data_IF_469393579304
#
_entry.id   IF_469393579304
#
_cell.length_a   1.000
_cell.length_b   1.000
_cell.length_c   1.000
_cell.angle_alpha   90.00
_cell.angle_beta   90.00
_cell.angle_gamma   90.00
#
_symmetry.space_group_name_H-M   'P 1'
#
loop_
_entity.id
_entity.type
_entity.pdbx_description
1 polymer ?
#
# COMPACT_ATOMS: atom_id res chain seq x y z
N UNK A 1 18.12 23.29 7.69
CA UNK A 1 16.85 23.65 6.99
C UNK A 1 17.35 23.23 5.25
N UNK A 2 16.87 22.18 4.81
CA UNK A 2 17.24 21.80 3.15
C UNK A 2 17.18 23.43 2.80
N UNK A 3 18.04 23.82 1.88
CA UNK A 3 18.32 24.95 0.89
C UNK A 3 16.95 25.02 -0.11
N UNK A 4 15.94 25.95 0.17
CA UNK A 4 15.19 26.27 -1.21
C UNK A 4 15.62 26.25 -2.18
N UNK A 5 15.56 25.35 -3.20
CA UNK A 5 15.43 25.51 -5.02
C UNK A 5 15.56 26.93 -5.08
N UNK A 6 16.35 27.68 -5.09
CA UNK A 6 16.37 29.06 -5.95
C UNK A 6 17.05 28.94 -7.11
N UNK A 7 16.33 28.89 -7.51
CA UNK A 7 16.49 28.38 -9.41
C UNK A 7 15.36 28.87 -10.24
N UNK A 8 15.50 29.44 -11.70
CA UNK A 8 14.65 30.24 -12.49
C UNK A 8 14.45 28.28 -13.02
N UNK A 9 13.10 28.12 -13.49
CA UNK A 9 12.87 26.98 -13.75
C UNK A 9 12.86 27.33 -15.44
N UNK A 10 13.76 26.40 -16.04
CA UNK A 10 14.03 26.30 -17.47
C UNK A 10 14.20 25.42 -18.01
N UNK A 11 12.85 25.60 -19.03
CA UNK A 11 12.53 24.64 -20.31
C UNK A 11 13.44 24.62 -21.37
N UNK A 12 13.76 22.89 -21.86
CA UNK A 12 14.97 22.89 -22.79
C UNK A 12 14.38 21.93 -23.21
N UNK A 13 14.10 21.91 -24.40
CA UNK A 13 14.23 20.61 -25.58
C UNK A 13 15.11 19.83 -25.84
N UNK A 14 15.09 18.76 -25.36
CA UNK A 14 16.16 17.55 -25.77
C UNK A 14 15.76 16.24 -26.75
N UNK A 15 16.90 16.17 -27.31
CA UNK A 15 17.24 15.17 -28.38
C UNK A 15 17.23 13.67 -27.85
N UNK A 16 16.58 12.70 -27.73
CA UNK A 16 17.51 11.45 -26.78
C UNK A 16 17.23 10.38 -28.10
N UNK A 17 18.47 9.60 -28.81
CA UNK A 17 18.70 8.87 -29.87
C UNK A 17 18.71 7.36 -28.86
N UNK A 18 17.29 6.65 -29.55
CA UNK A 18 17.15 5.53 -29.15
C UNK A 18 18.58 4.59 -29.52
N UNK A 19 18.29 2.81 -29.41
CA UNK A 19 18.87 2.22 -29.84
C UNK A 19 18.51 1.39 -31.28
N UNK A 20 17.42 1.77 -31.65
CA UNK A 20 17.05 1.47 -33.25
C UNK A 20 17.16 2.49 -34.13
N UNK A 21 17.86 3.87 -33.71
CA UNK A 21 18.08 4.99 -34.00
C UNK A 21 17.29 5.92 -34.54
N UNK A 22 15.55 5.72 -33.53
CA UNK A 22 14.69 7.08 -33.62
C UNK A 22 15.18 7.81 -32.61
N UNK A 23 15.34 9.57 -32.90
CA UNK A 23 15.33 10.54 -32.19
C UNK A 23 14.23 10.74 -31.89
N UNK A 24 13.93 10.61 -29.87
CA UNK A 24 12.51 11.40 -29.03
C UNK A 24 12.84 12.77 -29.43
N UNK A 25 11.76 13.60 -29.52
CA UNK A 25 11.56 14.96 -28.39
C UNK A 25 11.58 15.31 -27.85
N UNK A 26 11.84 15.40 -26.42
CA UNK A 26 11.30 15.44 -25.53
C UNK A 26 11.83 17.24 -24.75
N UNK A 27 10.32 17.51 -24.23
CA UNK A 27 10.01 19.25 -23.24
C UNK A 27 10.94 18.36 -22.04
N UNK A 28 12.02 19.25 -21.53
CA UNK A 28 12.22 18.74 -20.07
C UNK A 28 12.26 20.27 -19.71
N UNK A 29 11.80 20.08 -18.11
CA UNK A 29 12.38 20.86 -17.01
C UNK A 29 12.79 21.07 -15.84
N UNK A 30 13.92 21.86 -15.99
CA UNK A 30 15.13 21.81 -14.97
C UNK A 30 15.48 23.13 -14.03
N UNK A 31 15.29 22.78 -13.11
CA UNK A 31 15.89 23.69 -12.10
C UNK A 31 17.76 23.45 -11.90
N UNK A 32 18.45 24.67 -11.60
CA UNK A 32 19.59 24.41 -10.99
C UNK A 32 19.83 24.61 -9.80
N UNK A 33 20.55 23.88 -8.94
CA UNK A 33 20.95 23.48 -8.21
C UNK A 33 22.15 24.49 -7.59
N UNK A 34 22.58 25.36 -7.19
CA UNK A 34 23.54 26.12 -6.69
C UNK A 34 24.45 25.49 -5.78
N UNK A 35 24.01 25.31 -4.73
CA UNK A 35 24.50 24.37 -3.71
C UNK A 35 25.08 23.20 -3.41
N UNK A 36 24.42 22.42 -4.70
CA UNK A 36 24.69 21.19 -4.99
C UNK A 36 25.82 20.90 -6.42
N UNK A 37 25.82 21.94 -7.28
CA UNK A 37 26.32 22.09 -8.57
C UNK A 37 25.74 21.12 -9.21
N UNK A 38 24.65 20.64 -8.96
CA UNK A 38 23.74 19.82 -10.18
C UNK A 38 21.72 20.57 -10.16
N UNK A 39 22.00 20.08 -11.93
CA UNK A 39 20.58 20.24 -12.49
C UNK A 39 19.57 19.31 -12.14
N UNK A 40 18.00 19.44 -11.66
CA UNK A 40 17.31 18.67 -10.82
C UNK A 40 16.31 18.49 -12.22
N UNK A 41 16.07 17.71 -12.79
CA UNK A 41 15.04 17.94 -13.73
C UNK A 41 13.84 17.73 -12.52
N UNK A 42 12.28 18.10 -13.31
CA UNK A 42 11.41 18.52 -12.66
C UNK A 42 10.42 17.70 -13.43
N UNK A 43 10.46 17.87 -14.86
CA UNK A 43 9.27 17.08 -15.53
C UNK A 43 10.12 17.06 -17.22
N UNK A 44 9.33 15.97 -18.02
CA UNK A 44 9.57 15.40 -18.76
C UNK A 44 8.55 14.39 -20.16
N UNK A 45 8.45 15.96 -21.09
CA UNK A 45 7.44 15.78 -21.82
C UNK A 45 7.62 15.21 -23.11
N UNK A 46 7.42 14.04 -23.65
CA UNK A 46 7.03 13.99 -25.16
C UNK A 46 6.55 14.67 -26.34
N UNK A 47 7.21 15.34 -26.69
CA UNK A 47 6.46 15.82 -27.63
C UNK A 47 6.33 15.48 -29.28
N UNK A 48 7.61 14.17 -29.72
CA UNK A 48 7.14 14.11 -31.04
C UNK A 48 8.34 13.32 -31.22
N UNK A 49 8.16 12.33 -32.12
CA UNK A 49 9.55 11.33 -32.81
C UNK A 49 9.81 11.38 -34.18
N UNK A 50 11.35 11.08 -34.48
CA UNK A 50 12.12 11.34 -35.50
C UNK A 50 12.59 10.38 -35.75
N UNK A 51 12.22 9.76 -37.19
CA UNK A 51 12.23 8.06 -37.03
C UNK A 51 13.48 8.36 -37.74
N UNK A 52 14.45 6.94 -37.30
CA UNK A 52 15.73 6.71 -38.06
C UNK A 52 15.55 6.65 -39.80
N UNK A 53 16.65 7.84 -40.20
CA UNK A 53 16.75 7.82 -41.67
C UNK A 53 15.81 9.24 -41.81
N UNK A 54 14.56 9.80 -41.15
CA UNK A 54 14.17 11.15 -41.58
C UNK A 54 14.19 12.16 -41.11
N UNK A 55 14.11 13.50 -41.03
CA UNK A 55 14.64 14.49 -40.60
C UNK A 55 13.16 15.32 -40.25
N UNK A 56 12.13 14.69 -40.32
CA UNK A 56 10.39 15.14 -39.80
C UNK A 56 10.10 14.60 -38.71
N UNK A 57 9.79 15.45 -37.79
CA UNK A 57 9.39 15.15 -35.98
C UNK A 57 7.72 14.46 -36.78
N UNK A 58 7.19 13.02 -36.63
CA UNK A 58 6.15 12.44 -36.26
C UNK A 58 5.86 13.01 -34.84
N UNK A 59 4.66 13.68 -34.75
CA UNK A 59 3.29 13.63 -33.53
C UNK A 59 3.62 12.23 -32.78
N UNK A 60 3.85 11.76 -31.92
CA UNK A 60 3.57 10.77 -30.84
C UNK A 60 1.88 10.12 -30.60
N UNK A 61 1.40 10.70 -30.99
CA UNK A 61 -0.17 10.52 -31.22
C UNK A 61 -0.46 10.97 -32.57
N UNK A 62 -0.33 10.13 -33.74
CA UNK A 62 -0.18 10.01 -35.13
C UNK A 62 -1.97 10.81 -34.98
N UNK A 63 -2.02 12.26 -35.57
CA UNK A 63 -3.57 12.75 -35.57
C UNK A 63 -3.58 11.84 -36.83
N UNK A 64 -5.12 11.00 -36.23
CA UNK A 64 -6.11 10.08 -37.10
C UNK A 64 -5.17 10.55 -38.51
N UNK A 65 -4.73 9.95 -39.54
CA UNK A 65 -4.76 10.27 -40.90
C UNK A 65 -5.78 11.18 -41.38
N UNK A 66 -6.24 12.44 -41.84
CA UNK A 66 -7.26 12.41 -42.56
C UNK A 66 -7.19 11.62 -43.89
N UNK A 67 -7.80 10.66 -44.03
CA UNK A 67 -8.27 10.26 -44.98
C UNK A 67 -7.68 10.89 -46.27
N UNK A 68 -7.14 11.80 -46.80
CA UNK A 68 -7.14 12.19 -48.37
C UNK A 68 -6.42 11.48 -48.86
N UNK A 69 -6.61 9.69 -49.25
CA UNK A 69 -6.41 8.80 -50.43
C UNK A 69 -7.67 8.24 -50.16
N UNK A 70 -8.90 8.74 -50.20
CA UNK A 70 -10.22 7.63 -50.59
C UNK A 70 -9.92 7.16 -52.09
N UNK A 71 -9.69 6.69 -52.32
CA UNK A 71 -10.06 5.56 -53.38
C UNK A 71 -11.18 5.21 -53.06
N UNK A 72 -11.63 5.74 -53.85
CA UNK A 72 -13.47 5.36 -54.25
C UNK A 72 -13.60 3.90 -54.36
N UNK A 73 -13.87 3.17 -53.30
CA UNK A 73 -14.32 1.97 -53.20
C UNK A 73 -15.93 2.45 -51.75
N UNK A 74 -16.74 2.05 -52.48
CA UNK A 74 -18.21 1.94 -51.77
C UNK A 74 -18.48 2.06 -50.50
N UNK A 75 -19.49 3.50 -50.38
CA UNK A 75 -20.03 3.87 -49.25
C UNK A 75 -20.46 3.15 -47.98
N UNK A 76 -19.23 2.40 -47.15
CA UNK A 76 -19.08 2.01 -45.87
C UNK A 76 -18.76 2.72 -44.88
N UNK A 77 -18.84 4.10 -44.40
CA UNK A 77 -18.62 4.96 -43.55
C UNK A 77 -18.40 4.04 -42.13
N UNK A 78 -17.07 3.68 -42.23
CA UNK A 78 -16.22 3.08 -41.30
C UNK A 78 -16.16 4.41 -40.03
N UNK A 79 -17.54 4.26 -38.98
CA UNK A 79 -17.10 4.84 -38.12
C UNK A 79 -16.25 3.94 -36.60
N UNK A 80 -15.52 4.83 -36.26
CA UNK A 80 -14.99 4.36 -34.84
C UNK A 80 -15.16 5.05 -33.60
N UNK A 81 -15.21 4.36 -32.94
CA UNK A 81 -16.41 4.21 -31.29
C UNK A 81 -15.13 4.29 -30.35
N UNK A 82 -14.30 5.36 -29.42
CA UNK A 82 -13.58 4.92 -28.68
C UNK A 82 -14.26 5.56 -27.27
N UNK A 83 -13.85 5.23 -26.41
CA UNK A 83 -13.52 5.60 -24.80
C UNK A 83 -13.37 6.18 -24.33
N UNK A 84 -13.08 7.76 -24.62
CA UNK A 84 -12.18 8.31 -24.39
C UNK A 84 -12.60 9.13 -22.82
N UNK A 85 -13.20 9.35 -22.17
CA UNK A 85 -13.52 9.96 -20.94
C UNK A 85 -12.75 9.34 -19.70
N UNK A 86 -12.14 8.24 -19.21
CA UNK A 86 -11.68 7.68 -18.91
C UNK A 86 -10.03 8.30 -18.62
N UNK A 87 -9.92 7.58 -20.40
CA UNK A 87 -8.58 7.66 -20.34
C UNK A 87 -8.28 9.31 -20.14
N UNK A 88 -8.41 10.01 -20.38
CA UNK A 88 -8.85 11.69 -20.14
C UNK A 88 -8.31 11.95 -18.53
N UNK A 89 -9.66 11.35 -17.84
CA UNK A 89 -9.21 11.60 -16.54
C UNK A 89 -7.97 10.60 -15.90
N UNK A 90 -7.51 9.48 -16.41
CA UNK A 90 -6.10 8.86 -16.07
C UNK A 90 -5.03 10.02 -16.14
N UNK A 91 -5.10 9.96 -17.20
CA UNK A 91 -3.87 11.16 -18.20
C UNK A 91 -3.64 12.19 -17.32
N UNK A 92 -4.46 12.92 -16.81
CA UNK A 92 -4.59 14.00 -16.17
C UNK A 92 -4.16 13.83 -14.31
N UNK A 93 -5.05 12.31 -13.74
CA UNK A 93 -4.55 12.05 -12.72
C UNK A 93 -2.52 11.88 -12.56
N UNK A 94 -2.39 11.17 -13.90
CA UNK A 94 -0.83 10.46 -13.86
C UNK A 94 0.02 11.76 -13.94
N UNK A 95 -0.27 12.60 -14.33
CA UNK A 95 0.38 13.69 -14.56
C UNK A 95 0.64 15.21 -13.46
N UNK A 96 -0.67 14.63 -12.69
CA UNK A 96 -1.41 16.28 -11.30
C UNK A 96 -0.19 14.91 -10.26
N UNK A 97 -0.31 13.44 -10.52
CA UNK A 97 0.63 12.98 -9.35
C UNK A 97 1.79 12.97 -9.48
N UNK A 98 2.53 13.39 -10.41
CA UNK A 98 4.03 12.93 -10.67
C UNK A 98 4.03 11.48 -10.83
N UNK A 99 2.90 10.31 -11.02
CA UNK A 99 3.14 8.97 -11.23
C UNK A 99 3.88 8.64 -12.76
N UNK A 100 3.43 9.03 -13.55
CA UNK A 100 3.39 9.12 -15.09
C UNK A 100 5.31 9.49 -15.71
N UNK A 101 5.35 10.55 -15.12
CA UNK A 101 6.52 11.53 -15.15
C UNK A 101 7.29 10.58 -14.05
N UNK A 102 7.70 10.09 -13.13
CA UNK A 102 8.65 9.09 -12.60
C UNK A 102 8.70 7.82 -13.13
N UNK A 103 7.78 7.19 -14.08
CA UNK A 103 8.28 6.05 -14.87
C UNK A 103 8.97 6.56 -16.26
N UNK A 104 8.46 7.11 -16.34
CA UNK A 104 9.19 7.95 -17.81
C UNK A 104 10.80 8.72 -17.49
N UNK A 105 11.08 9.08 -16.37
CA UNK A 105 12.51 9.68 -15.94
C UNK A 105 13.30 7.99 -15.71
N UNK A 106 12.62 6.96 -15.05
CA UNK A 106 13.30 6.11 -14.52
C UNK A 106 13.35 4.36 -15.71
N UNK A 107 12.67 5.14 -16.92
CA UNK A 107 13.05 3.61 -17.74
C UNK A 107 12.95 4.64 -19.43
N UNK A 108 13.19 3.88 -20.36
CA UNK A 108 13.11 4.03 -21.96
C UNK A 108 11.21 4.41 -22.15
N UNK A 109 11.20 5.58 -23.05
CA UNK A 109 9.91 5.47 -23.02
C UNK A 109 9.06 4.63 -23.24
N UNK A 110 9.52 3.72 -24.67
CA UNK A 110 8.77 2.10 -24.98
C UNK A 110 8.23 1.32 -23.74
N UNK A 111 8.90 1.42 -22.86
CA UNK A 111 9.02 0.53 -21.51
C UNK A 111 8.05 1.15 -20.36
N UNK A 112 7.76 2.62 -20.47
CA UNK A 112 7.30 3.82 -19.82
C UNK A 112 5.93 3.42 -20.56
N UNK A 113 6.00 3.51 -21.53
CA UNK A 113 4.03 3.63 -22.40
C UNK A 113 3.54 2.36 -22.16
N UNK A 114 4.16 1.10 -21.64
CA UNK A 114 3.85 0.28 -21.70
C UNK A 114 3.16 0.09 -20.30
N UNK A 115 4.00 0.09 -18.97
CA UNK A 115 3.97 -0.17 -18.04
C UNK A 115 2.92 0.67 -17.61
N UNK A 116 2.76 2.18 -18.11
CA UNK A 116 1.33 3.11 -17.78
C UNK A 116 0.01 2.41 -18.20
N UNK A 117 -0.03 1.76 -19.49
CA UNK A 117 -0.67 1.58 -20.20
C UNK A 117 -1.73 0.40 -19.43
N UNK A 118 -0.53 -0.27 -18.86
CA UNK A 118 -1.16 -1.76 -18.62
C UNK A 118 -1.67 -1.48 -16.87
N UNK A 119 -0.74 -0.27 -16.42
CA UNK A 119 -1.71 0.02 -15.24
C UNK A 119 -2.89 1.07 -14.85
N UNK A 120 -3.24 1.51 -16.50
CA UNK A 120 -4.19 2.05 -16.72
C UNK A 120 -5.08 0.83 -17.13
N UNK A 121 -4.82 -0.22 -18.01
CA UNK A 121 -6.05 -0.82 -18.08
C UNK A 121 -6.27 -1.84 -16.90
N UNK A 122 -5.47 -2.22 -16.38
CA UNK A 122 -6.25 -2.66 -15.12
C UNK A 122 -6.93 -2.01 -14.11
N UNK A 123 -6.60 -0.87 -14.01
CA UNK A 123 -7.34 -0.22 -13.28
C UNK A 123 -8.86 0.01 -14.33
N UNK A 124 -9.08 0.65 -14.85
CA UNK A 124 -10.17 1.10 -15.61
C UNK A 124 -10.86 -0.42 -15.89
N UNK A 125 -10.44 -2.01 -15.92
CA UNK A 125 -11.03 -3.16 -16.25
C UNK A 125 -11.23 -3.90 -14.68
N UNK A 126 -11.23 -2.81 -13.44
CA UNK A 126 -11.24 -3.31 -12.54
C UNK A 126 -10.82 -4.79 -11.81
N UNK A 127 -9.07 -4.92 -12.53
CA UNK A 127 -8.32 -5.85 -12.34
C UNK A 127 -8.90 -7.05 -13.56
N UNK A 128 -9.22 -7.18 -14.32
CA UNK A 128 -9.31 -7.82 -15.47
C UNK A 128 -7.92 -8.43 -15.70
N UNK A 129 -7.99 -9.78 -16.29
CA UNK A 129 -6.74 -10.26 -16.88
C UNK A 129 -5.89 -10.09 -17.97
N UNK A 130 -4.60 -9.59 -17.84
CA UNK A 130 -3.48 -8.93 -18.73
C UNK A 130 -3.67 -9.36 -20.51
N UNK A 131 -4.41 -10.96 -20.68
CA UNK A 131 -5.20 -11.39 -21.91
C UNK A 131 -5.76 -10.70 -22.89
N UNK A 132 -6.50 -10.05 -21.92
CA UNK A 132 -7.88 -9.20 -22.59
C UNK A 132 -7.19 -7.70 -22.84
N UNK A 133 -5.89 -7.27 -22.43
CA UNK A 133 -5.85 -5.92 -22.96
C UNK A 133 -5.70 -5.35 -24.34
N UNK A 134 -5.11 -6.25 -25.41
CA UNK A 134 -5.50 -5.70 -26.64
C UNK A 134 -6.26 -6.07 -27.23
N UNK A 135 -7.58 -6.76 -26.65
CA UNK A 135 -8.38 -6.23 -27.02
C UNK A 135 -9.65 -5.56 -26.84
N UNK A 136 -9.29 -4.76 -25.38
CA UNK A 136 -9.85 -3.71 -24.46
C UNK A 136 -9.19 -2.23 -25.45
N UNK A 137 -7.91 -2.66 -25.74
CA UNK A 137 -6.87 -1.07 -26.22
C UNK A 137 -8.17 -1.01 -28.03
N UNK A 138 -8.17 -1.50 -28.79
CA UNK A 138 -9.38 -1.48 -29.53
C UNK A 138 -9.85 -0.34 -29.75
N UNK A 139 -10.64 -0.18 -28.65
CA UNK A 139 -11.71 1.06 -28.12
C UNK A 139 -11.53 2.14 -26.98
N UNK A 140 -10.35 2.00 -26.39
CA UNK A 140 -9.25 2.89 -25.34
C UNK A 140 -8.34 3.28 -25.79
N UNK A 141 -8.16 4.38 -26.01
CA UNK A 141 -6.16 5.15 -26.36
C UNK A 141 -5.61 4.72 -25.46
N UNK A 142 -4.52 4.28 -25.51
CA UNK A 142 -3.76 3.87 -24.54
C UNK A 142 -2.22 4.75 -24.86
N UNK A 143 -1.65 4.84 -23.71
CA UNK A 143 -0.12 5.31 -23.89
C UNK A 143 0.90 4.70 -25.00
N UNK A 144 0.15 3.50 -24.80
CA UNK A 144 1.41 2.26 -25.87
C UNK A 144 0.58 1.99 -27.07
N UNK A 145 0.72 2.39 -28.16
CA UNK A 145 -0.41 2.63 -29.47
C UNK A 145 -0.50 1.50 -30.01
N UNK A 146 0.97 0.62 -30.45
CA UNK A 146 1.07 -0.78 -31.15
C UNK A 146 0.55 -1.60 -30.78
N UNK A 147 -0.72 -1.50 -29.56
CA UNK A 147 -1.05 -2.89 -29.01
C UNK A 147 -0.26 -3.98 -28.15
N UNK A 148 -0.86 -4.27 -26.85
CA UNK A 148 -0.14 -5.20 -26.10
C UNK A 148 -0.19 -6.19 -26.39
N UNK A 149 0.02 -7.25 -26.93
CA UNK A 149 0.47 -8.41 -27.14
C UNK A 149 1.15 -9.49 -25.75
N UNK A 150 0.01 -10.87 -25.86
CA UNK A 150 1.08 -11.64 -24.56
C UNK A 150 2.57 -11.15 -24.72
N UNK A 151 3.49 -11.72 -25.42
CA UNK A 151 4.46 -11.42 -25.58
C UNK A 151 5.01 -10.32 -25.40
N UNK A 152 4.70 -9.08 -25.55
CA UNK A 152 4.94 -7.47 -25.51
C UNK A 152 5.45 -7.74 -23.74
N UNK A 153 3.63 -7.85 -22.85
CA UNK A 153 3.79 -7.91 -21.67
C UNK A 153 4.68 -8.88 -20.75
N UNK A 154 5.11 -10.03 -21.22
CA UNK A 154 6.07 -10.89 -20.92
C UNK A 154 7.69 -10.39 -20.68
N UNK A 155 8.14 -10.09 -22.03
CA UNK A 155 9.15 -9.16 -22.38
C UNK A 155 9.48 -8.47 -21.54
N UNK A 156 8.45 -7.06 -21.30
CA UNK A 156 8.65 -6.12 -20.31
C UNK A 156 8.44 -6.41 -18.65
N UNK A 157 8.07 -7.70 -18.15
CA UNK A 157 7.83 -8.07 -16.95
C UNK A 157 9.33 -8.48 -16.98
N UNK A 158 9.96 -9.21 -17.91
CA UNK A 158 11.32 -10.23 -17.36
C UNK A 158 12.60 -8.75 -17.96
N UNK A 159 11.93 -7.72 -18.33
CA UNK A 159 12.92 -6.42 -18.24
C UNK A 159 12.76 -5.95 -17.06
N UNK A 160 11.36 -5.33 -16.70
CA UNK A 160 11.17 -4.94 -15.32
C UNK A 160 12.10 -5.37 -14.09
N UNK A 161 11.39 -6.89 -13.64
CA UNK A 161 11.90 -7.74 -13.13
C UNK A 161 13.32 -7.71 -12.66
N UNK A 162 14.01 -7.71 -13.82
CA UNK A 162 15.84 -7.66 -14.14
C UNK A 162 16.49 -6.59 -13.26
N UNK A 163 15.50 -5.55 -13.52
CA UNK A 163 15.87 -4.22 -13.20
C UNK A 163 16.08 -3.40 -11.85
N UNK A 164 16.56 -4.53 -10.66
CA UNK A 164 16.45 -3.16 -9.24
C UNK A 164 16.38 -2.23 -8.90
N UNK A 165 16.87 -1.35 -9.77
CA UNK A 165 17.11 -0.31 -9.99
C UNK A 165 16.11 0.66 -10.41
N UNK A 166 15.64 0.21 -11.35
CA UNK A 166 14.18 0.71 -11.45
C UNK A 166 13.27 1.00 -10.06
N UNK A 167 12.76 0.44 -9.53
CA UNK A 167 11.76 0.44 -8.52
C UNK A 167 12.84 0.99 -7.19
N UNK A 168 13.94 1.08 -6.98
CA UNK A 168 14.42 1.77 -5.99
C UNK A 168 14.73 3.52 -6.77
N UNK A 169 14.71 3.47 -7.97
CA UNK A 169 14.89 4.77 -8.20
C UNK A 169 13.64 5.39 -8.75
N UNK A 170 12.47 4.61 -8.96
CA UNK A 170 11.19 5.32 -8.75
C UNK A 170 10.70 5.53 -7.35
N UNK A 171 11.12 5.26 -6.05
CA UNK A 171 10.84 5.25 -4.79
C UNK A 171 11.60 6.21 -4.57
N UNK A 172 12.85 6.62 -5.06
CA UNK A 172 13.44 7.69 -4.46
C UNK A 172 12.88 9.14 -4.81
N UNK A 173 12.21 8.90 -6.22
CA UNK A 173 12.31 10.13 -6.62
C UNK A 173 10.66 10.86 -6.17
N UNK A 174 9.84 9.88 -5.93
CA UNK A 174 8.76 9.56 -5.00
C UNK A 174 8.82 10.50 -3.68
N UNK A 175 9.92 9.63 -2.76
CA UNK A 175 10.24 10.30 -1.68
C UNK A 175 10.99 11.65 -1.93
N UNK A 176 11.13 12.13 -2.60
CA UNK A 176 12.25 13.75 -2.69
C UNK A 176 11.30 14.80 -2.92
N UNK A 177 9.76 14.09 -2.79
CA UNK A 177 8.56 15.24 -3.10
C UNK A 177 7.91 15.57 -1.57
N UNK A 178 8.45 14.69 -1.17
CA UNK A 178 7.95 14.62 0.48
C UNK A 178 8.37 15.36 1.42
N UNK A 179 7.69 16.32 2.12
CA UNK A 179 8.14 17.53 3.56
C UNK A 179 8.71 16.13 4.52
N UNK A 180 9.79 17.65 4.77
CA UNK A 180 10.05 16.85 6.52
C UNK A 180 9.10 16.17 7.04
N UNK A 181 8.67 15.51 8.16
CA UNK A 181 7.94 15.07 9.33
C UNK A 181 6.69 14.45 8.68
N UNK A 182 6.77 13.89 7.09
CA UNK A 182 5.62 13.23 6.57
C UNK A 182 4.84 12.10 7.15
N UNK A 183 3.81 12.15 7.64
CA UNK A 183 3.01 11.14 7.61
C UNK A 183 2.34 9.93 7.16
N UNK A 184 3.20 8.70 7.28
CA UNK A 184 2.77 7.54 6.17
C UNK A 184 2.35 6.31 6.99
N UNK A 185 1.26 6.06 6.20
CA UNK A 185 0.25 5.11 6.67
C UNK A 185 1.28 3.67 6.39
N UNK A 186 1.53 2.42 7.12
CA UNK A 186 2.16 1.25 6.79
C UNK A 186 1.24 0.17 6.99
N UNK A 187 0.65 -0.54 5.80
CA UNK A 187 -0.16 -1.24 5.77
C UNK A 187 0.28 -2.59 5.06
N UNK A 188 -0.17 -3.82 5.29
CA UNK A 188 -0.37 -4.57 4.14
C UNK A 188 -1.44 -5.26 3.50
N UNK A 189 -1.26 -6.00 2.13
CA UNK A 189 -2.38 -6.79 2.20
C UNK A 189 -1.63 -8.26 1.53
N UNK A 190 -2.67 -9.28 1.22
CA UNK A 190 -2.66 -10.31 0.62
C UNK A 190 -2.72 -10.72 -0.65
N UNK A 191 -1.93 -11.26 -1.64
CA UNK A 191 -2.33 -11.22 -2.91
C UNK A 191 -2.00 -13.15 -2.98
N UNK A 192 -3.30 -13.56 -3.14
CA UNK A 192 -3.40 -14.97 -3.56
C UNK A 192 -3.21 -15.28 -5.05
N UNK A 193 -2.13 -16.57 -5.06
CA UNK A 193 -1.40 -17.08 -6.44
C UNK A 193 -1.81 -18.34 -6.68
N UNK A 194 -2.29 -18.58 -7.94
CA UNK A 194 -1.75 -20.33 -8.67
C UNK A 194 -0.11 -20.58 -8.99
N UNK A 195 0.31 -19.59 -8.62
CA UNK A 195 1.66 -19.71 -9.28
C UNK A 195 2.50 -20.44 -8.37
N UNK A 196 3.11 -21.66 -9.08
CA UNK A 196 3.70 -23.07 -8.65
C UNK A 196 5.21 -22.64 -8.68
N UNK A 197 6.05 -21.43 -9.04
CA UNK A 197 7.46 -21.23 -9.47
C UNK A 197 7.54 -19.35 -8.48
N UNK A 198 6.75 -18.91 -7.48
CA UNK A 198 6.74 -17.83 -7.48
C UNK A 198 7.65 -18.12 -5.78
N UNK A 199 8.58 -17.77 -5.47
CA UNK A 199 10.10 -17.90 -4.03
C UNK A 199 8.72 -17.65 -2.70
N UNK A 200 8.22 -16.32 -3.27
CA UNK A 200 7.53 -15.63 -2.49
C UNK A 200 6.09 -16.19 -1.67
N UNK A 201 5.53 -16.93 -2.83
CA UNK A 201 4.30 -17.64 -2.28
C UNK A 201 4.20 -18.48 -1.36
N UNK A 202 3.86 -18.55 -0.46
CA UNK A 202 3.47 -19.44 0.71
C UNK A 202 1.90 -19.20 1.38
N UNK A 203 1.66 -20.18 1.85
CA UNK A 203 0.47 -20.76 2.73
C UNK A 203 0.63 -19.95 4.21
N UNK A 204 -0.38 -18.51 4.38
CA UNK A 204 -0.45 -17.91 5.38
C UNK A 204 -1.55 -17.35 5.28
N UNK A 205 -1.88 -16.63 6.36
CA UNK A 205 -2.98 -16.04 6.60
C UNK A 205 -3.22 -15.17 5.00
N UNK A 206 -4.67 -15.42 4.69
CA UNK A 206 -5.24 -15.29 3.38
C UNK A 206 -6.44 -14.53 3.73
N UNK A 207 -6.92 -13.15 3.06
CA UNK A 207 -7.93 -12.56 3.43
C UNK A 207 -9.37 -12.82 2.67
N UNK A 208 -8.77 -13.52 1.60
CA UNK A 208 -9.65 -14.04 0.81
C UNK A 208 -10.37 -15.45 0.35
N UNK A 209 -10.11 -16.14 1.83
CA UNK A 209 -10.17 -17.44 2.32
C UNK A 209 -9.91 -18.70 1.42
N UNK A 210 -9.49 -18.27 0.41
CA UNK A 210 -9.34 -19.11 -0.57
C UNK A 210 -8.54 -20.64 -0.82
N UNK A 211 -8.17 -20.59 0.22
CA UNK A 211 -6.76 -21.30 -0.01
C UNK A 211 -5.78 -21.90 -0.42
N UNK A 212 -5.61 -20.30 -1.29
CA UNK A 212 -4.06 -20.48 -2.23
C UNK A 212 -3.25 -20.20 -1.41
N UNK A 213 -1.92 -20.31 -2.10
CA UNK A 213 -0.74 -19.50 -1.71
C UNK A 213 -0.73 -17.77 -1.91
N UNK A 214 -0.32 -16.87 -1.11
CA UNK A 214 -0.16 -15.75 -0.97
C UNK A 214 0.84 -15.45 -0.32
N UNK A 215 1.20 -13.54 -1.38
CA UNK A 215 2.36 -13.22 -1.53
C UNK A 215 1.88 -11.70 -0.69
N UNK A 216 2.58 -10.98 0.09
CA UNK A 216 2.44 -10.18 1.00
C UNK A 216 2.97 -8.47 0.17
N UNK A 217 1.97 -7.88 -0.23
CA UNK A 217 2.28 -6.73 -0.50
C UNK A 217 2.08 -5.97 0.95
N UNK A 218 3.79 -5.12 1.17
CA UNK A 218 3.81 -4.06 2.29
C UNK A 218 3.76 -3.29 1.45
N UNK A 219 2.73 -1.63 2.19
CA UNK A 219 2.56 -0.35 0.93
C UNK A 219 2.98 0.52 2.81
N UNK A 220 4.14 1.79 2.08
CA UNK A 220 3.66 2.93 2.55
C UNK A 220 3.24 4.13 1.99
N UNK A 221 2.18 4.59 2.55
CA UNK A 221 1.10 5.66 2.03
C UNK A 221 1.41 6.84 3.08
N UNK A 222 1.65 8.11 2.21
CA UNK A 222 1.31 9.33 2.59
C UNK A 222 -0.15 9.67 2.99
N UNK A 223 0.04 9.93 4.13
CA UNK A 223 -1.96 10.74 4.42
C UNK A 223 -1.63 12.29 3.73
N UNK A 224 -0.74 12.82 3.93
CA UNK A 224 -0.38 14.28 2.93
C UNK A 224 -1.15 14.40 1.94
N UNK A 225 -0.01 13.78 0.77
CA UNK A 225 -0.48 13.31 -0.36
C UNK A 225 -1.34 12.09 -1.05
N UNK A 226 -1.93 11.67 -0.16
CA UNK A 226 -2.30 10.70 -0.61
C UNK A 226 -1.86 9.62 -1.37
N UNK A 227 -0.99 9.75 -1.41
CA UNK A 227 -0.06 8.50 -2.56
C UNK A 227 1.07 7.61 -1.82
N UNK A 228 0.95 6.49 -2.80
CA UNK A 228 1.52 5.20 -2.38
C UNK A 228 3.07 6.14 -2.75
N UNK A 229 3.73 5.78 -1.38
CA UNK A 229 5.18 6.03 -1.70
C UNK A 229 6.43 4.88 -1.73
N UNK A 230 6.11 4.19 -1.46
CA UNK A 230 6.90 2.69 -1.70
C UNK A 230 6.20 1.15 -1.29
N UNK A 231 6.52 0.17 -1.66
CA UNK A 231 6.33 -0.88 -1.78
C UNK A 231 7.23 -2.11 -1.39
N UNK A 232 6.70 -3.07 -0.57
CA UNK A 232 8.06 -4.07 -0.60
C UNK A 232 7.57 -5.27 -0.67
N UNK A 233 7.78 -6.60 -1.17
CA UNK A 233 6.69 -7.86 -1.84
C UNK A 233 7.64 -8.84 -0.48
N UNK A 234 7.03 -9.62 0.66
CA UNK A 234 7.63 -10.05 1.20
C UNK A 234 6.67 -11.93 1.24
N UNK A 235 7.09 -12.75 1.79
CA UNK A 235 6.82 -14.15 1.49
C UNK A 235 5.00 -14.21 2.58
N UNK A 236 3.99 -14.96 1.22
CA UNK A 236 2.42 -14.60 2.41
C UNK A 236 2.62 -15.00 4.03
N UNK A 237 3.36 -15.93 4.60
CA UNK A 237 3.00 -16.91 5.97
C UNK A 237 3.95 -15.61 6.84
N UNK A 238 5.02 -14.44 6.33
CA UNK A 238 5.85 -13.82 6.96
C UNK A 238 4.16 -12.76 8.01
N UNK A 239 4.06 -12.64 9.36
CA UNK A 239 3.49 -11.84 10.42
C UNK A 239 4.26 -10.73 10.24
N UNK A 240 2.79 -9.62 10.28
CA UNK A 240 2.95 -8.20 9.58
C UNK A 240 3.75 -7.74 10.68
N UNK A 241 3.89 -8.36 12.02
CA UNK A 241 4.77 -7.91 13.63
C UNK A 241 6.36 -7.72 13.28
N UNK A 242 6.39 -8.80 12.15
CA UNK A 242 8.08 -9.35 11.86
C UNK A 242 8.99 -8.36 10.72
N UNK A 243 7.86 -7.27 9.76
CA UNK A 243 8.27 -6.47 8.53
C UNK A 243 8.48 -5.37 9.00
N UNK A 244 7.81 -5.16 10.18
CA UNK A 244 8.60 -3.44 10.86
C UNK A 244 9.75 -3.09 10.44
N UNK A 245 10.94 -3.64 11.24
CA UNK A 245 12.48 -3.28 11.14
C UNK A 245 12.81 -3.18 9.78
N UNK A 246 12.08 -4.20 8.69
CA UNK A 246 12.28 -4.06 7.30
C UNK A 246 11.68 -2.72 6.26
N UNK A 247 10.96 -2.38 7.04
CA UNK A 247 10.22 -1.19 6.56
C UNK A 247 11.00 0.25 7.19
N UNK A 248 11.58 -0.06 8.54
CA UNK A 248 12.04 1.46 9.07
C UNK A 248 13.52 1.31 8.44
N UNK A 249 14.20 0.13 7.76
CA UNK A 249 15.33 0.05 6.93
C UNK A 249 15.15 0.65 5.58
N UNK A 250 14.05 0.34 5.22
CA UNK A 250 13.82 1.06 3.75
C UNK A 250 13.17 2.57 3.97
N UNK A 251 12.80 3.23 4.83
CA UNK A 251 12.08 4.28 5.22
C UNK A 251 13.00 5.04 5.29
N UNK A 252 14.80 4.64 6.08
CA UNK A 252 15.82 5.20 6.17
C UNK A 252 16.91 5.21 4.79
N UNK A 253 16.93 4.95 3.96
CA UNK A 253 17.51 4.44 3.01
C UNK A 253 16.63 5.54 1.88
N UNK A 254 15.70 5.61 1.65
CA UNK A 254 14.44 6.49 1.32
C UNK A 254 14.76 8.15 1.65
N UNK A 255 15.92 8.01 2.68
CA UNK A 255 15.62 9.65 2.70
C UNK A 255 14.74 9.97 4.22
N UNK A 256 13.68 9.11 4.28
CA UNK A 256 12.26 9.17 5.21
C UNK A 256 12.39 9.23 6.65
N UNK A 257 13.46 9.20 7.40
CA UNK A 257 14.12 8.96 8.51
C UNK A 257 13.29 9.66 9.65
N UNK A 258 12.58 10.94 9.26
CA UNK A 258 12.11 11.79 10.49
C UNK A 258 10.60 11.62 10.00
N UNK A 259 10.02 10.63 9.35
CA UNK A 259 8.64 10.13 9.28
C UNK A 259 7.85 9.94 10.34
N UNK A 260 6.44 10.29 10.72
CA UNK A 260 5.84 9.95 11.65
C UNK A 260 5.30 8.63 11.05
N UNK A 261 4.94 7.42 11.54
CA UNK A 261 4.49 6.16 11.05
C UNK A 261 3.23 5.96 11.78
N UNK A 262 1.89 5.41 10.79
CA UNK A 262 1.06 4.78 11.65
C UNK A 262 1.15 3.33 11.26
N UNK A 263 0.22 2.86 11.91
CA UNK A 263 -0.06 1.30 11.76
C UNK A 263 -0.88 0.86 12.65
N UNK A 264 -1.62 -0.16 11.78
CA UNK A 264 -2.57 -0.90 12.82
C UNK A 264 -2.31 -1.93 13.98
N UNK A 265 -3.23 -2.57 14.70
CA UNK A 265 -2.70 -3.53 15.68
C UNK A 265 -2.29 -4.54 15.23
N UNK A 266 -1.97 -5.24 14.20
CA UNK A 266 -1.42 -6.28 13.48
C UNK A 266 -0.09 -6.57 13.67
N UNK A 267 0.45 -5.29 13.52
CA UNK A 267 2.13 -4.56 13.84
C UNK A 267 2.94 -4.36 15.35
N UNK A 268 1.58 -4.40 16.15
CA UNK A 268 1.79 -3.97 17.63
C UNK A 268 2.63 -5.30 17.90
N UNK A 269 3.57 -5.20 19.06
CA UNK A 269 4.61 -5.40 19.77
C UNK A 269 5.52 -4.67 20.63
N UNK A 270 6.09 -5.31 21.86
CA UNK A 270 6.77 -4.53 22.36
C UNK A 270 8.34 -4.20 22.15
N UNK A 271 8.46 -5.38 20.62
CA UNK A 271 9.92 -4.84 19.90
C UNK A 271 9.67 -4.37 19.03
N UNK A 272 8.55 -4.07 18.30
CA UNK A 272 8.56 -2.87 17.08
C UNK A 272 8.49 -1.91 17.91
N UNK A 273 7.91 -1.59 18.87
CA UNK A 273 7.41 -0.18 19.63
C UNK A 273 9.31 -0.03 20.05
N UNK A 274 9.92 -1.19 20.30
CA UNK A 274 11.69 -0.79 20.75
C UNK A 274 12.36 -0.19 19.80
N UNK A 275 12.08 -1.07 18.85
CA UNK A 275 12.81 -0.45 17.14
C UNK A 275 12.42 0.58 16.48
N UNK A 276 11.22 1.30 17.05
CA UNK A 276 10.29 2.83 16.05
C UNK A 276 11.64 3.19 17.10
N UNK A 277 11.67 3.13 18.41
CA UNK A 277 11.93 4.36 19.62
C UNK A 277 13.46 4.49 18.80
N UNK A 278 14.20 3.61 19.35
CA UNK A 278 15.80 3.44 19.08
C UNK A 278 15.97 3.81 17.46
N UNK A 279 15.32 3.57 16.32
CA UNK A 279 15.37 4.65 15.02
C UNK A 279 15.13 5.71 14.77
N UNK A 280 14.35 6.35 16.41
CA UNK A 280 13.92 7.60 16.43
C UNK A 280 12.61 7.69 15.62
N UNK A 281 11.73 7.36 15.08
CA UNK A 281 10.78 7.44 14.37
C UNK A 281 9.62 7.98 15.27
N UNK A 282 8.78 8.55 14.87
CA UNK A 282 7.62 9.23 16.00
C UNK A 282 6.55 8.19 15.09
N UNK A 283 5.88 7.57 16.02
CA UNK A 283 4.64 6.58 15.62
C UNK A 283 3.11 6.58 16.01
N UNK A 284 2.54 6.38 15.90
CA UNK A 284 0.97 6.03 16.13
C UNK A 284 0.30 4.32 16.19
N UNK A 285 0.22 3.83 16.65
CA UNK A 285 -0.01 2.25 16.61
C UNK A 285 -1.25 2.36 17.38
N UNK A 286 -2.42 1.34 16.44
CA UNK A 286 -3.58 0.58 17.37
C UNK A 286 -2.65 -0.15 18.81
N UNK A 287 -3.15 -0.31 19.56
CA UNK A 287 -2.88 -0.94 21.01
C UNK A 287 -4.08 -2.48 21.15
N UNK A 288 -3.63 -2.99 21.37
CA UNK A 288 -5.24 -4.63 21.57
C UNK A 288 -5.44 -4.12 22.77
N UNK A 289 -6.70 -4.06 23.14
CA UNK A 289 -7.50 -3.79 24.48
C UNK A 289 -7.39 -4.82 25.63
N UNK A 290 -6.47 -5.68 25.19
CA UNK A 290 -6.33 -6.98 25.75
C UNK A 290 -5.79 -7.64 26.29
N UNK A 291 -4.48 -6.54 26.18
CA UNK A 291 -3.13 -6.42 26.93
C UNK A 291 -3.26 -6.06 28.40
N UNK A 292 -2.21 -6.34 28.89
CA UNK A 292 -2.80 -6.37 30.51
C UNK A 292 -2.24 -4.81 31.25
N UNK A 293 -1.74 -4.42 30.73
CA UNK A 293 -1.01 -2.77 30.83
C UNK A 293 -2.53 -2.03 30.55
N UNK A 294 -2.37 -1.89 29.13
CA UNK A 294 -3.97 -1.16 28.66
C UNK A 294 -5.07 -1.69 29.18
N UNK A 295 -5.37 -2.51 29.43
CA UNK A 295 -6.87 -3.10 30.41
C UNK A 295 -6.43 -2.53 31.46
N UNK A 296 -5.73 -2.04 32.31
CA UNK A 296 -5.72 -1.89 33.66
C UNK A 296 -5.68 -0.16 33.58
N UNK A 297 -5.42 0.58 32.40
CA UNK A 297 -5.88 1.70 32.42
C UNK A 297 -6.98 2.17 31.92
N UNK A 298 -7.60 1.40 30.82
CA UNK A 298 -8.96 1.11 30.71
C UNK A 298 -9.49 1.62 31.92
N UNK A 299 -9.65 0.54 32.63
CA UNK A 299 -9.98 -0.21 34.05
C UNK A 299 -9.90 0.89 35.13
N UNK A 300 -9.09 2.02 34.84
CA UNK A 300 -8.68 3.01 36.07
C UNK A 300 -9.93 4.38 35.56
N UNK A 301 -10.40 4.36 34.36
CA UNK A 301 -10.59 5.41 33.66
C UNK A 301 -11.44 5.51 33.19
N UNK A 302 -12.49 4.69 33.43
CA UNK A 302 -13.67 4.13 32.74
C UNK A 302 -14.85 5.69 33.01
N UNK A 303 -14.77 6.55 34.34
CA UNK A 303 -15.52 7.04 34.48
C UNK A 303 -15.25 8.60 34.00
N UNK A 304 -13.89 8.47 33.63
CA UNK A 304 -13.42 9.74 32.83
C UNK A 304 -14.32 9.92 31.47
N UNK A 305 -14.60 9.02 30.60
CA UNK A 305 -15.42 8.81 29.86
C UNK A 305 -16.56 9.61 29.76
N UNK A 306 -17.62 9.78 31.16
CA UNK A 306 -18.86 10.25 30.59
C UNK A 306 -18.45 12.09 31.00
N UNK A 307 -17.21 12.64 30.97
CA UNK A 307 -17.48 14.14 31.15
C UNK A 307 -17.88 14.78 29.87
N UNK A 308 -18.46 15.86 29.81
CA UNK A 308 -18.36 16.53 28.66
C UNK A 308 -16.84 17.28 28.12
N UNK A 309 -15.72 17.27 29.19
CA UNK A 309 -14.72 17.40 28.48
C UNK A 309 -13.43 16.81 27.80
N UNK A 310 -14.12 15.19 28.16
CA UNK A 310 -13.68 14.49 27.07
C UNK A 310 -14.36 13.84 25.53
N UNK A 311 -15.18 15.15 25.33
CA UNK A 311 -16.35 14.67 24.37
C UNK A 311 -15.18 15.00 22.83
N UNK A 312 -15.25 13.89 21.89
CA UNK A 312 -14.06 14.77 20.78
C UNK A 312 -15.01 15.42 19.89
N UNK A 313 -13.90 16.20 19.61
CA UNK A 313 -14.64 17.39 18.81
C UNK A 313 -14.89 16.88 17.56
N UNK A 314 -14.41 15.88 17.07
CA UNK A 314 -14.32 15.43 15.31
C UNK A 314 -15.01 14.57 15.03
N UNK A 315 -15.46 13.33 16.18
CA UNK A 315 -16.07 12.23 16.16
C UNK A 315 -17.64 12.20 17.12
N UNK A 316 -18.30 12.75 16.67
CA UNK A 316 -20.02 12.81 17.74
C UNK A 316 -20.28 11.45 18.38
N UNK A 317 -20.52 11.44 19.38
CA UNK A 317 -21.13 10.79 20.27
C UNK A 317 -19.30 9.76 20.78
N UNK A 318 -18.51 10.18 20.20
CA UNK A 318 -17.08 9.99 21.24
C UNK A 318 -16.44 10.37 22.06
N UNK A 319 -16.42 9.81 23.12
CA UNK A 319 -15.09 10.55 23.71
C UNK A 319 -13.74 10.07 23.95
N UNK A 320 -12.72 10.75 24.39
CA UNK A 320 -11.76 10.30 23.83
C UNK A 320 -10.57 11.43 25.57
N UNK A 321 -9.81 10.50 25.97
CA UNK A 321 -9.10 10.24 27.02
C UNK A 321 -7.66 10.63 26.66
N UNK A 322 -6.77 10.85 27.19
CA UNK A 322 -4.79 11.15 26.23
C UNK A 322 -4.30 10.98 28.27
N UNK A 323 -3.59 9.44 28.19
CA UNK A 323 -2.77 9.35 29.53
C UNK A 323 -1.36 9.75 28.89
N UNK A 324 -0.14 10.27 29.99
CA UNK A 324 0.95 10.34 29.72
C UNK A 324 1.78 9.63 30.84
N UNK A 325 2.28 8.40 29.90
CA UNK A 325 2.96 7.33 30.96
C UNK A 325 4.38 7.01 30.69
N UNK A 326 4.94 6.76 31.78
CA UNK A 326 6.47 5.80 31.46
C UNK A 326 6.52 4.90 31.66
N UNK A 327 7.62 4.34 30.71
CA UNK A 327 7.18 2.65 30.46
C UNK A 327 8.47 2.03 29.80
N UNK A 328 8.73 0.68 30.45
CA UNK A 328 10.39 0.30 30.07
C UNK A 328 9.87 -0.40 28.96
N UNK A 329 10.17 -0.20 27.69
CA UNK A 329 10.97 -0.61 26.78
C UNK A 329 12.24 -1.57 26.75
N UNK A 330 12.21 -3.22 26.12
CA UNK A 330 13.21 -4.22 25.90
C UNK A 330 13.52 -4.33 24.59
N UNK A 331 14.19 -4.21 23.97
CA UNK A 331 14.75 -4.97 22.68
C UNK A 331 15.89 -5.90 22.57
N UNK A 332 15.34 -6.96 22.13
CA UNK A 332 16.16 -8.12 21.82
C UNK A 332 16.74 -7.91 20.54
N UNK A 333 18.37 -7.79 20.91
CA UNK A 333 19.19 -8.42 19.11
C UNK A 333 18.96 -9.48 19.02
N UNK A 334 18.73 -9.38 17.69
CA UNK A 334 18.79 -10.41 16.53
C UNK A 334 20.12 -11.08 16.05
N UNK A 335 21.00 -9.89 16.21
CA UNK A 335 22.38 -10.26 15.67
C UNK A 335 23.79 -9.39 16.22
N UNK A 336 24.65 -10.18 16.19
CA UNK A 336 25.55 -10.04 17.15
C UNK A 336 26.41 -8.36 16.47
N UNK A 337 26.34 -7.41 17.16
CA UNK A 337 27.61 -6.52 17.08
C UNK A 337 29.22 -6.54 17.16
N UNK A 338 29.80 -7.16 16.23
CA UNK A 338 31.19 -7.58 16.98
C UNK A 338 31.90 -6.24 17.20
N UNK A 339 31.81 -5.15 16.57
CA UNK A 339 32.41 -3.89 16.56
C UNK A 339 32.29 -3.11 18.08
N UNK A 340 31.04 -3.42 18.76
CA UNK A 340 30.60 -3.20 20.12
C UNK A 340 30.68 -3.90 20.67
N UNK A 341 30.86 -5.28 20.86
CA UNK A 341 31.15 -6.22 21.63
C UNK A 341 29.84 -7.19 22.28
N UNK A 342 28.77 -6.83 21.33
CA UNK A 342 27.26 -7.12 21.29
C UNK A 342 26.68 -8.32 21.02
N UNK A 343 26.30 -9.87 21.34
CA UNK A 343 26.05 -10.94 21.19
C UNK A 343 24.50 -10.64 20.56
N UNK A 344 24.16 -11.66 19.58
CA UNK A 344 22.93 -12.36 19.46
C UNK A 344 22.24 -12.54 20.89
N UNK A 345 20.72 -12.10 20.90
CA UNK A 345 19.86 -12.64 22.46
C UNK A 345 20.34 -11.34 23.52
N UNK A 346 21.54 -10.24 23.42
CA UNK A 346 21.06 -9.17 24.27
C UNK A 346 20.18 -8.80 24.27
N UNK A 347 19.84 -7.97 25.33
CA UNK A 347 18.74 -7.28 26.00
C UNK A 347 19.09 -6.07 26.20
N UNK A 348 18.67 -4.67 25.33
CA UNK A 348 18.67 -3.63 25.48
C UNK A 348 17.08 -2.67 26.31
N UNK A 349 17.30 -2.55 27.52
CA UNK A 349 16.21 -1.82 28.28
C UNK A 349 16.34 -0.54 28.09
N UNK A 350 14.98 0.76 27.79
CA UNK A 350 15.25 1.80 28.04
C UNK A 350 14.07 2.27 28.18
N UNK A 351 13.55 3.13 29.06
CA UNK A 351 12.38 3.90 29.21
C UNK A 351 12.21 5.17 28.49
N UNK A 352 10.84 5.31 27.92
CA UNK A 352 10.22 6.16 27.24
C UNK A 352 8.94 7.02 27.81
N UNK A 353 8.92 8.07 27.48
CA UNK A 353 7.31 8.70 27.17
C UNK A 353 6.70 7.78 26.19
N UNK A 354 5.36 7.68 26.48
CA UNK A 354 4.31 7.06 25.92
C UNK A 354 3.15 7.71 26.21
N UNK A 355 1.86 8.18 24.94
CA UNK A 355 0.76 8.72 24.82
C UNK A 355 -0.40 7.85 24.64
N UNK A 356 -1.12 6.98 25.50
CA UNK A 356 -2.13 6.25 25.66
C UNK A 356 -3.17 7.36 25.17
N UNK A 357 -3.85 7.21 23.99
CA UNK A 357 -5.25 7.45 23.63
C UNK A 357 -6.82 6.62 23.58
N UNK A 358 -6.88 6.64 24.54
CA UNK A 358 -8.32 5.92 24.89
C UNK A 358 -9.44 6.58 24.29
N UNK A 359 -10.35 6.10 23.65
CA UNK A 359 -11.67 6.56 22.70
C UNK A 359 -12.67 5.54 23.30
N UNK A 360 -13.87 6.06 23.22
CA UNK A 360 -15.37 5.03 23.89
C UNK A 360 -16.28 5.76 23.60
N UNK A 361 -16.93 4.86 22.20
CA UNK A 361 -18.00 5.30 21.92
C UNK A 361 -19.56 4.28 22.14
N UNK A 362 -20.43 5.08 22.94
CA UNK A 362 -21.26 4.08 23.55
C UNK A 362 -22.59 3.37 22.52
N UNK A 363 -22.40 4.43 21.20
CA UNK A 363 -23.49 3.56 20.48
C UNK A 363 -22.79 2.40 19.66
N UNK A 364 -21.21 2.82 19.03
CA UNK A 364 -20.34 1.47 18.75
C UNK A 364 -20.67 0.17 20.08
N UNK A 365 -20.07 0.51 21.11
CA UNK A 365 -20.37 -0.45 21.97
C UNK A 365 -21.70 -0.88 22.01
N UNK A 366 -22.63 -0.23 21.83
CA UNK A 366 -24.17 -1.51 21.99
C UNK A 366 -24.55 -2.14 20.70
N UNK A 367 -24.01 -1.32 19.41
CA UNK A 367 -23.50 -2.40 18.26
C UNK A 367 -23.53 -3.83 18.86
N UNK A 368 -21.74 -3.79 18.95
CA UNK A 368 -21.32 -4.57 19.33
C UNK A 368 -22.24 -5.74 20.50
N UNK A 369 -22.26 -5.12 21.92
CA UNK A 369 -23.32 -5.84 22.39
C UNK A 369 -24.19 -6.39 21.65
N UNK A 370 -25.10 -5.75 21.19
CA UNK A 370 -26.19 -6.56 20.34
C UNK A 370 -25.62 -7.70 19.49
N UNK A 371 -24.55 -7.32 18.15
CA UNK A 371 -23.90 -8.13 17.58
C UNK A 371 -23.41 -9.44 18.57
N UNK A 372 -22.97 -9.12 19.84
CA UNK A 372 -22.28 -10.07 20.22
C UNK A 372 -23.46 -11.46 20.95
N UNK A 373 -24.67 -10.57 21.46
CA UNK A 373 -25.23 -11.28 21.84
C UNK A 373 -26.33 -12.49 20.99
N UNK A 374 -26.41 -11.73 20.09
CA UNK A 374 -26.85 -12.36 18.35
C UNK A 374 -25.79 -13.47 17.98
N UNK A 375 -24.54 -13.54 17.91
CA UNK A 375 -24.03 -14.51 18.01
C UNK A 375 -23.69 -15.64 19.08
N UNK A 376 -23.90 -15.16 19.91
CA UNK A 376 -24.04 -16.61 21.26
C UNK A 376 -25.79 -17.12 21.17
N UNK A 377 -26.76 -16.75 21.13
CA UNK A 377 -27.66 -17.02 20.27
C UNK A 377 -28.11 -17.85 19.22
N UNK A 378 -26.66 -17.44 18.30
CA UNK A 378 -27.11 -18.57 17.20
C UNK A 378 -25.93 -19.33 17.72
N UNK A 379 -25.17 -19.54 17.88
CA UNK A 379 -24.06 -20.63 18.69
C UNK A 379 -25.00 -21.47 19.16
N UNK A 380 -25.84 -21.18 20.39
CA UNK A 380 -26.93 -21.81 21.16
C UNK A 380 -27.69 -22.60 20.36
N UNK A 381 -28.16 -21.78 19.20
CA UNK A 381 -28.86 -22.92 18.67
C UNK A 381 -28.38 -24.00 17.34
N UNK A 382 -27.48 -23.66 16.95
CA UNK A 382 -26.00 -24.36 16.18
C UNK A 382 -25.70 -25.80 16.94
N UNK A 383 -25.56 -25.23 18.76
CA UNK A 383 -25.28 -26.89 19.55
C UNK A 383 -26.44 -27.54 19.50
N UNK A 384 -27.84 -26.94 20.32
CA UNK A 384 -29.18 -27.39 20.23
C UNK A 384 -29.46 -27.92 18.92
N UNK A 385 -29.24 -27.75 17.62
CA UNK A 385 -29.40 -28.42 16.42
C UNK A 385 -28.61 -29.43 16.08
N UNK A 386 -27.74 -30.18 16.75
CA UNK A 386 -27.02 -31.09 17.01
C UNK A 386 -25.43 -31.14 16.33
N UNK A 387 -24.65 -29.76 15.94
CA UNK A 387 -23.67 -29.40 15.74
C UNK A 387 -22.45 -30.16 16.38
N UNK A 388 -21.57 -30.95 15.96
CA UNK A 388 -20.53 -31.21 16.83
C UNK A 388 -19.96 -30.65 17.59
N UNK A 389 -19.08 -30.72 18.73
CA UNK A 389 -18.27 -29.95 19.30
C UNK A 389 -17.26 -30.03 18.70
N UNK A 390 -16.72 -31.15 18.24
CA UNK A 390 -15.43 -31.64 18.29
C UNK A 390 -14.69 -30.54 16.36
N UNK A 391 -16.07 -30.49 15.44
CA UNK A 391 -15.69 -29.74 14.41
C UNK A 391 -16.20 -28.19 14.50
N UNK A 392 -16.15 -27.39 15.59
CA UNK A 392 -15.54 -26.33 15.50
C UNK A 392 -14.57 -25.48 16.03
N UNK A 393 -13.76 -24.66 15.40
CA UNK A 393 -12.74 -23.93 15.47
C UNK A 393 -12.54 -23.79 17.04
N UNK A 394 -11.24 -24.02 17.65
CA UNK A 394 -10.78 -23.65 18.80
C UNK A 394 -11.07 -22.30 19.55
N UNK A 395 -11.43 -21.50 18.79
CA UNK A 395 -12.01 -19.61 18.86
C UNK A 395 -13.43 -19.93 19.81
N UNK A 396 -13.79 -20.68 18.88
CA UNK A 396 -15.72 -21.02 19.04
C UNK A 396 -15.84 -21.92 20.27
N UNK A 397 -15.27 -22.96 20.54
CA UNK A 397 -14.93 -23.71 21.47
C UNK A 397 -14.48 -23.03 22.76
N UNK A 398 -13.50 -21.79 23.01
CA UNK A 398 -13.13 -21.23 24.15
C UNK A 398 -14.45 -20.27 24.06
N UNK A 399 -15.23 -19.68 23.27
CA UNK A 399 -16.19 -18.84 23.36
C UNK A 399 -17.53 -19.55 24.31
N UNK A 400 -17.51 -20.51 23.74
CA UNK A 400 -18.92 -21.57 24.36
C UNK A 400 -18.37 -21.91 25.64
N UNK A 401 -17.10 -22.44 25.83
CA UNK A 401 -16.80 -22.37 27.45
C UNK A 401 -16.90 -21.03 28.00
N UNK A 402 -16.56 -19.86 27.83
CA UNK A 402 -16.66 -18.69 28.79
C UNK A 402 -17.51 -17.98 29.09
N UNK A 403 -18.81 -18.36 27.94
CA UNK A 403 -19.97 -17.81 27.98
C UNK A 403 -21.47 -18.48 27.87
N UNK A 404 -21.68 -19.18 27.97
CA UNK A 404 -22.34 -20.64 27.74
C UNK A 404 -22.28 -22.20 28.72
N UNK A 405 -22.96 -21.93 29.32
CA UNK A 405 -23.34 -23.67 30.08
C UNK A 405 -24.19 -24.86 29.77
N UNK A 406 -23.04 -25.74 29.16
CA UNK A 406 -23.51 -26.74 28.47
C UNK A 406 -23.12 -27.85 29.14
N UNK A 407 -24.65 -28.86 29.28
CA UNK A 407 -25.19 -29.86 30.55
C UNK A 407 -25.42 -31.09 28.61
N UNK A 408 -24.61 -31.96 29.20
CA UNK A 408 -24.95 -33.08 27.98
C UNK A 408 -26.23 -34.14 28.88
N UNK A 409 -26.93 -34.37 27.90
CA UNK A 409 -28.27 -35.30 28.58
C UNK A 409 -28.15 -36.34 27.44
N UNK A 410 -27.79 -37.52 27.87
CA UNK A 410 -27.80 -38.55 27.05
C UNK A 410 -26.93 -38.49 25.79
N UNK A 411 -27.68 -39.26 24.18
CA UNK A 411 -26.58 -38.44 23.30
C UNK A 411 -26.71 -37.02 22.93
N UNK A 412 -27.71 -36.07 23.92
CA UNK A 412 -27.98 -34.40 23.49
C UNK A 412 -27.75 -33.76 24.36
N UNK A 413 -26.49 -32.79 23.40
CA UNK A 413 -26.01 -31.59 24.03
C UNK A 413 -27.12 -30.15 24.16
N UNK A 414 -27.75 -30.23 25.63
CA UNK A 414 -28.24 -28.86 25.97
C UNK A 414 -27.72 -28.24 26.58
N UNK A 415 -27.59 -26.79 25.93
CA UNK A 415 -26.82 -25.85 26.44
C UNK A 415 -28.30 -25.04 27.95
N UNK A 416 -27.70 -24.78 29.04
CA UNK A 416 -28.68 -24.88 30.23
C UNK A 416 -29.17 -23.14 30.00
N UNK A 417 -28.14 -22.36 29.93
CA UNK A 417 -27.68 -20.67 30.55
C UNK A 417 -26.71 -20.13 30.06
N UNK A 418 -26.39 -18.95 29.49
CA UNK A 418 -25.93 -17.76 29.16
C UNK A 418 -25.34 -17.50 30.83
N UNK A 419 -23.89 -17.55 30.72
CA UNK A 419 -23.56 -17.15 31.76
C UNK A 419 -23.54 -15.58 31.66
N UNK A 420 -24.22 -14.87 32.45
CA UNK A 420 -24.17 -13.32 32.56
C UNK A 420 -23.02 -12.77 33.43
N UNK A 421 -22.08 -11.62 32.97
CA UNK A 421 -20.80 -11.43 33.21
C UNK A 421 -21.51 -10.53 34.41
#
# INVERSE_FOLDING_TARGET
MPAKASGEVKTNIVHHTQKNGDIYVLERQTVYNPDKKQTKVLSTKLLSKIPKGSEIPVPTRPKKANSENKTEMSGEIAASRDHVGMMEIMDHIGSVSGIDDGIYINTDIGSAQKIISIARYLLASNGQSLPGILTWQFNHPLPYEDGISEDIYHDLFAKVGRDESLQQNFFANRCAGIKERAVLAYDSTTISTYSENQIEARYGYNKDEDGLKTIKLLTLYSIETRQPVAFTKQPGNLPDVITVENALKQLSALGLGDAEIITDNGYYSEQNLASLFLAHFDFVTLAKTNLKWVKSEIDGHLDDFGSVSSACPFDIGTHGITLTLMRDFMKVRKYADKKNGLQSGDEETFRRRVYLHLYFNAARKAEEDVKFDDDLIELKRNIEDGIEMESLSQSVKNKITKYLHVKRWGNKTKLLRILEQ
#
